data_IF_101807891987
#
_entry.id   IF_101807891987
#
_cell.length_a   1.000
_cell.length_b   1.000
_cell.length_c   1.000
_cell.angle_alpha   90.00
_cell.angle_beta   90.00
_cell.angle_gamma   90.00
#
_symmetry.space_group_name_H-M   'P 1'
#
loop_
_entity.id
_entity.type
_entity.pdbx_description
1 polymer ?
#
# COMPACT_ATOMS: atom_id res chain seq x y z
N UNK A 1 1.82 -8.82 12.77
CA UNK A 1 1.96 -8.54 11.29
C UNK A 1 2.68 -7.44 11.42
N UNK A 2 3.56 -6.97 10.71
CA UNK A 2 4.50 -5.82 10.04
C UNK A 2 3.51 -4.89 9.84
N UNK A 3 3.76 -3.84 9.25
CA UNK A 3 3.63 -2.31 8.28
C UNK A 3 3.33 -2.37 7.01
N UNK A 4 4.54 -3.24 6.39
CA UNK A 4 4.71 -3.65 5.19
C UNK A 4 4.00 -5.20 4.83
N UNK A 5 4.10 -5.94 5.53
CA UNK A 5 3.24 -6.91 5.10
C UNK A 5 1.52 -6.74 5.02
N UNK A 6 1.36 -6.14 6.16
CA UNK A 6 -0.43 -5.55 6.25
C UNK A 6 -0.70 -4.85 5.11
N UNK A 7 0.10 -3.73 4.63
CA UNK A 7 -0.50 -3.15 3.68
C UNK A 7 -0.05 -3.57 2.02
N UNK A 8 0.55 -4.66 2.38
CA UNK A 8 1.25 -4.98 0.39
C UNK A 8 -0.27 -6.27 0.49
N UNK A 9 -0.75 -6.91 2.06
CA UNK A 9 -1.75 -7.58 1.53
C UNK A 9 -3.11 -7.14 1.29
N UNK A 10 -3.23 -6.01 2.07
CA UNK A 10 -4.46 -4.86 1.72
C UNK A 10 -4.18 -4.30 0.29
N UNK A 11 -2.90 -3.75 -0.15
CA UNK A 11 -2.62 -3.02 -1.32
C UNK A 11 -2.95 -4.05 -2.07
N UNK A 12 -2.92 -5.45 -2.29
CA UNK A 12 -2.69 -6.88 -3.68
C UNK A 12 -4.65 -7.30 -3.42
N UNK A 13 -4.59 -7.80 -2.34
CA UNK A 13 -6.29 -8.04 -2.25
C UNK A 13 -7.02 -7.41 -2.46
N UNK A 14 -6.86 -5.72 -2.21
CA UNK A 14 -7.80 -4.88 -2.17
C UNK A 14 -8.25 -4.03 -3.82
N UNK A 15 -7.53 -4.41 -4.67
CA UNK A 15 -7.24 -3.86 -6.12
C UNK A 15 -8.45 -4.24 -6.65
N UNK A 16 -8.85 -3.59 -7.36
CA UNK A 16 -10.57 -4.14 -8.21
C UNK A 16 -9.65 -5.01 -9.28
N UNK A 17 -8.38 -4.31 -9.84
CA UNK A 17 -7.95 -5.19 -10.83
C UNK A 17 -6.23 -5.48 -10.81
N UNK A 18 -5.66 -6.34 -11.32
CA UNK A 18 -4.28 -6.29 -11.38
C UNK A 18 -3.31 -5.10 -11.39
N UNK A 19 -2.96 -4.69 -9.94
CA UNK A 19 -2.13 -3.18 -9.80
C UNK A 19 -0.94 -3.33 -10.78
N UNK A 20 -0.35 -2.43 -11.09
CA UNK A 20 0.98 -2.06 -11.36
C UNK A 20 1.78 -2.41 -10.57
N UNK A 21 3.24 -2.25 -10.45
CA UNK A 21 4.40 -1.94 -9.42
C UNK A 21 4.16 -1.05 -9.01
N UNK A 22 4.13 -0.06 -9.80
CA UNK A 22 3.98 1.47 -9.44
C UNK A 22 2.78 1.88 -8.58
N UNK A 23 1.71 0.91 -9.07
CA UNK A 23 0.57 1.95 -8.42
C UNK A 23 0.37 1.05 -6.72
N UNK A 24 0.52 -0.46 -6.90
CA UNK A 24 1.01 -1.18 -5.78
C UNK A 24 1.92 -0.50 -4.73
N UNK A 25 3.11 0.16 -4.91
CA UNK A 25 3.72 0.66 -4.51
C UNK A 25 2.99 1.64 -3.93
N UNK A 26 2.58 3.28 -4.08
CA UNK A 26 1.67 3.98 -4.43
C UNK A 26 0.90 3.77 -2.98
N UNK A 27 0.33 2.73 -3.18
CA UNK A 27 -0.88 2.56 -2.64
C UNK A 27 -0.14 2.27 -1.42
N UNK A 28 0.93 1.44 -0.96
CA UNK A 28 1.29 0.58 0.32
C UNK A 28 1.82 1.40 1.21
N UNK A 29 2.29 2.72 -0.01
CA UNK A 29 2.82 4.17 1.10
C UNK A 29 1.91 4.97 1.08
N UNK A 30 0.77 5.09 0.63
CA UNK A 30 -0.43 5.45 1.12
C UNK A 30 -0.90 5.09 2.46
N UNK A 31 -1.54 4.12 2.44
CA UNK A 31 -1.39 2.83 3.57
C UNK A 31 -0.71 3.49 4.80
N UNK A 32 0.40 3.48 4.99
CA UNK A 32 1.63 3.43 5.96
C UNK A 32 1.37 5.58 6.00
N UNK A 33 1.42 5.90 5.23
CA UNK A 33 1.35 7.26 5.26
C UNK A 33 0.05 7.68 5.92
N UNK A 34 -0.98 7.17 5.77
CA UNK A 34 -2.16 7.39 6.22
C UNK A 34 -2.47 6.96 8.05
N UNK A 35 -1.65 5.94 8.58
CA UNK A 35 -1.60 5.05 9.60
C UNK A 35 -0.58 6.50 10.33
N UNK A 36 0.31 6.89 9.75
CA UNK A 36 1.23 7.40 10.69
C UNK A 36 1.06 9.16 10.71
N UNK A 37 -0.25 9.47 9.95
CA UNK A 37 -1.11 10.70 10.32
C UNK A 37 -2.22 10.58 11.19
N UNK A 38 -2.28 10.72 12.18
CA UNK A 38 -3.09 11.40 13.12
C UNK A 38 -4.46 11.79 12.41
N UNK A 39 -5.54 10.29 12.27
CA UNK A 39 -6.90 10.50 12.23
C UNK A 39 -7.24 11.81 11.10
N UNK A 40 -6.48 12.22 10.48
CA UNK A 40 -7.44 13.37 9.85
C UNK A 40 -7.10 13.82 7.79
N UNK A 41 -6.41 12.37 7.69
CA UNK A 41 -6.22 12.38 6.13
C UNK A 41 -7.30 11.83 4.97
N UNK A 42 -7.76 12.80 4.31
CA UNK A 42 -9.00 12.56 3.32
C UNK A 42 -8.46 11.21 2.72
N UNK A 43 -8.83 9.74 2.89
CA UNK A 43 -8.56 9.04 1.67
C UNK A 43 -8.83 8.71 0.05
N UNK A 44 -8.02 8.97 -0.59
CA UNK A 44 -8.04 9.10 -2.13
C UNK A 44 -8.38 7.62 -2.20
N UNK A 45 -8.53 6.58 -1.53
CA UNK A 45 -8.53 5.26 -1.72
C UNK A 45 -10.29 4.62 -2.04
N UNK A 46 -10.12 3.82 -2.40
CA UNK A 46 -11.97 3.60 -2.54
C UNK A 46 -12.46 3.29 -1.23
N UNK A 47 -13.64 3.48 -1.00
CA UNK A 47 -13.62 3.55 0.39
C UNK A 47 -13.85 2.41 1.62
N UNK A 48 -13.84 1.10 0.51
CA UNK A 48 -13.91 -0.22 1.14
C UNK A 48 -12.28 -0.78 1.86
N UNK A 49 -11.05 -0.15 1.42
CA UNK A 49 -9.94 -0.19 1.55
C UNK A 49 -9.59 0.31 3.25
N UNK A 50 -10.55 2.18 3.06
CA UNK A 50 -10.27 3.01 4.29
C UNK A 50 -10.58 2.95 5.38
N UNK A 51 -11.74 1.90 5.54
CA UNK A 51 -11.88 1.45 6.76
C UNK A 51 -11.54 0.43 7.20
N UNK A 52 -10.97 -0.17 6.07
CA UNK A 52 -10.37 -1.34 6.90
C UNK A 52 -8.67 -1.07 7.08
N UNK A 53 -7.85 -0.08 6.81
CA UNK A 53 -7.25 0.46 6.96
C UNK A 53 -6.71 1.90 8.19
N UNK A 54 -7.85 1.40 9.05
CA UNK A 54 -8.43 2.30 10.10
C UNK A 54 -8.01 1.02 11.43
N UNK A 55 -8.17 0.01 11.29
CA UNK A 55 -8.68 -0.68 12.23
C UNK A 55 -7.66 -1.74 13.22
N UNK A 56 -6.30 -1.86 12.92
CA UNK A 56 -5.42 -3.06 13.53
C UNK A 56 -4.23 -3.12 13.80
N UNK A 57 -3.48 -2.10 13.36
CA UNK A 57 -2.19 -2.01 14.36
C UNK A 57 -1.58 -0.48 14.11
N UNK A 58 -1.00 0.00 15.57
CA UNK A 58 0.02 1.10 15.63
C UNK A 58 1.21 0.78 15.59
N UNK A 59 1.70 0.73 13.96
CA UNK A 59 2.74 0.97 13.53
C UNK A 59 3.59 2.07 14.24
N UNK A 60 4.44 1.87 15.04
CA UNK A 60 5.32 3.23 15.54
C UNK A 60 6.73 3.09 14.62
N UNK A 61 6.86 4.03 13.58
CA UNK A 61 8.24 4.51 12.67
C UNK A 61 7.85 4.81 11.69
N UNK A 62 8.27 5.63 10.89
CA UNK A 62 8.66 6.11 9.97
C UNK A 62 9.27 5.32 8.43
N UNK A 63 7.95 4.13 8.48
CA UNK A 63 8.61 2.59 7.44
C UNK A 63 8.23 3.38 6.25
N UNK A 64 8.91 3.37 5.24
CA UNK A 64 9.10 4.03 3.47
C UNK A 64 9.39 2.41 2.44
N UNK A 65 8.56 2.10 2.31
CA UNK A 65 8.26 1.09 1.26
C UNK A 65 9.20 1.35 -0.15
N UNK A 66 10.12 0.50 -0.48
CA UNK A 66 10.42 0.74 -1.62
C UNK A 66 10.58 -0.61 -2.38
N UNK A 67 11.00 -0.51 -3.51
CA UNK A 67 10.73 -1.69 -4.44
C UNK A 67 12.00 -2.10 -5.56
N UNK A 68 12.53 -3.52 -4.88
CA UNK A 68 13.85 -3.70 -6.01
C UNK A 68 13.61 -4.28 -6.62
N UNK A 69 14.76 -4.56 -7.74
CA UNK A 69 14.64 -5.73 -8.81
C UNK A 69 16.08 -6.48 -9.07
N UNK A 70 16.01 -7.35 -9.74
CA UNK A 70 17.59 -7.94 -10.10
C UNK A 70 17.43 -7.00 -11.80
N UNK A 71 16.15 -7.29 -12.17
CA UNK A 71 15.72 -6.59 -13.88
C UNK A 71 15.32 -5.35 -13.90
N UNK A 72 16.07 -4.81 -15.08
CA UNK A 72 15.11 -3.33 -15.48
C UNK A 72 13.84 -3.71 -16.19
N UNK A 73 12.78 -3.30 -15.50
CA UNK A 73 11.21 -3.21 -16.07
C UNK A 73 10.63 -1.74 -15.77
N UNK A 74 9.41 -1.62 -16.49
CA UNK A 74 8.71 -0.60 -16.98
C UNK A 74 7.87 -0.80 -15.14
N UNK A 75 7.84 -0.13 -14.26
CA UNK A 75 6.90 -0.66 -13.02
C UNK A 75 5.41 -0.23 -13.26
N UNK A 76 5.47 0.66 -14.28
CA UNK A 76 4.22 1.61 -14.86
C UNK A 76 3.25 0.76 -16.20
N UNK A 77 3.91 -0.22 -16.30
CA UNK A 77 3.39 -1.18 -17.25
C UNK A 77 3.39 -2.41 -16.84
N UNK A 78 4.30 -2.79 -16.19
CA UNK A 78 4.15 -4.29 -15.73
C UNK A 78 3.11 -4.32 -14.49
N UNK A 79 2.54 -5.66 -14.87
CA UNK A 79 1.37 -5.84 -13.83
C UNK A 79 1.79 -6.23 -12.67
N UNK A 80 2.01 -6.08 -11.38
CA UNK A 80 2.11 -6.99 -10.21
C UNK A 80 1.09 -8.54 -10.34
N UNK A 81 1.70 -9.75 -10.77
CA UNK A 81 1.37 -10.69 -10.57
C UNK A 81 1.40 -11.52 -9.36
N UNK A 82 0.08 -11.84 -8.73
CA UNK A 82 0.42 -13.00 -7.54
C UNK A 82 0.28 -14.12 -7.71
#
# INVERSE_FOLDING_TARGET
>A
MGALTYSFFTAALFAQRTPTYAQLLATIKAIIRERNADGRVSCKLPEPVCSLVRKVVNFSGVQEPQLTSSDKFDISRTQFLL
#
